data_IF_327124740774
#
_entry.id   IF_327124740774
#
_cell.length_a   1.000
_cell.length_b   1.000
_cell.length_c   1.000
_cell.angle_alpha   90.00
_cell.angle_beta   90.00
_cell.angle_gamma   90.00
#
_symmetry.space_group_name_H-M   'P 1'
#
loop_
_entity.id
_entity.type
_entity.pdbx_description
1 polymer ?
#
# COMPACT_ATOMS: atom_id res chain seq x y z
N UNK A 1 -19.56 -22.08 -5.77
CA UNK A 1 -17.95 -21.74 -6.00
C UNK A 1 -17.48 -21.50 -6.78
N UNK A 2 -17.05 -19.53 -6.02
CA UNK A 2 -15.79 -19.01 -6.83
C UNK A 2 -14.44 -19.49 -6.84
N UNK A 3 -14.19 -19.82 -7.74
CA UNK A 3 -12.57 -20.43 -7.96
C UNK A 3 -11.87 -19.54 -8.34
N UNK A 4 -11.49 -18.95 -7.65
CA UNK A 4 -10.17 -18.52 -7.43
C UNK A 4 -8.96 -18.88 -8.92
N UNK A 5 -8.95 -18.81 -10.17
CA UNK A 5 -8.07 -19.13 -10.97
C UNK A 5 -6.45 -18.65 -10.52
N UNK A 6 -5.47 -19.00 -10.69
CA UNK A 6 -4.08 -18.89 -10.17
C UNK A 6 -3.65 -18.15 -11.58
N UNK A 7 -4.46 -16.62 -11.99
CA UNK A 7 -3.55 -16.26 -12.74
C UNK A 7 -2.97 -15.00 -11.96
N UNK A 8 -1.72 -14.73 -12.08
CA UNK A 8 -0.53 -14.48 -11.16
C UNK A 8 -0.56 -12.55 -12.11
N UNK A 9 -1.61 -12.42 -12.67
CA UNK A 9 -1.96 -10.77 -13.41
C UNK A 9 -3.20 -9.86 -13.37
N UNK A 10 -4.06 -11.04 -12.56
CA UNK A 10 -5.55 -10.58 -12.45
C UNK A 10 -5.29 -9.06 -11.14
N UNK A 11 -5.45 -8.12 -12.18
CA UNK A 11 -6.18 -6.94 -11.74
C UNK A 11 -7.23 -6.96 -10.75
N UNK A 12 -7.00 -7.03 -9.17
CA UNK A 12 -8.29 -7.23 -8.59
C UNK A 12 -9.76 -6.98 -8.82
N UNK A 13 -10.85 -7.46 -8.83
CA UNK A 13 -11.94 -6.70 -9.61
C UNK A 13 -12.54 -6.01 -8.79
N UNK A 14 -13.18 -4.56 -9.23
CA UNK A 14 -13.31 -3.44 -7.81
C UNK A 14 -14.53 -4.38 -6.69
N UNK A 15 -15.04 -5.22 -7.15
CA UNK A 15 -16.14 -5.71 -6.33
C UNK A 15 -15.16 -6.64 -5.29
N UNK A 16 -13.56 -6.97 -5.67
CA UNK A 16 -13.06 -8.06 -4.75
C UNK A 16 -12.75 -6.74 -3.76
N UNK A 17 -12.28 -5.49 -3.72
CA UNK A 17 -11.34 -4.92 -3.17
C UNK A 17 -12.86 -4.40 -1.78
N UNK A 18 -14.06 -4.06 -2.37
CA UNK A 18 -15.21 -3.76 -1.38
C UNK A 18 -15.51 -4.95 -0.18
N UNK A 19 -15.05 -5.94 -0.81
CA UNK A 19 -15.24 -7.36 0.65
C UNK A 19 -13.97 -7.10 1.24
N UNK A 20 -12.64 -6.63 0.75
CA UNK A 20 -11.44 -6.63 1.58
C UNK A 20 -11.91 -5.31 2.80
N UNK A 21 -12.13 -3.98 1.91
CA UNK A 21 -13.01 -3.24 3.02
C UNK A 21 -13.53 -3.23 3.91
N UNK A 22 -14.74 -4.58 3.44
CA UNK A 22 -16.00 -5.06 4.81
C UNK A 22 -15.14 -5.60 5.96
N UNK A 23 -14.15 -7.04 5.24
CA UNK A 23 -12.68 -7.56 6.31
C UNK A 23 -11.95 -6.86 6.85
N UNK A 24 -11.66 -5.50 6.49
CA UNK A 24 -10.90 -4.56 7.23
C UNK A 24 -11.62 -3.86 8.00
N UNK A 25 -12.44 -3.68 8.10
CA UNK A 25 -13.84 -2.99 9.52
C UNK A 25 -13.82 -4.29 10.63
N UNK A 26 -13.55 -5.36 10.27
CA UNK A 26 -13.44 -6.68 11.57
C UNK A 26 -12.90 -6.96 12.26
N UNK A 27 -11.43 -5.90 11.70
CA UNK A 27 -10.20 -5.98 12.54
C UNK A 27 -10.03 -4.44 14.04
N UNK A 28 -9.63 -5.26 14.88
CA UNK A 28 -9.47 -4.23 15.84
C UNK A 28 -8.25 -3.08 15.14
N UNK A 29 -7.78 -2.36 15.77
CA UNK A 29 -6.73 -1.59 15.89
C UNK A 29 -5.43 -2.62 15.67
N UNK A 30 -5.12 -3.13 17.12
CA UNK A 30 -4.17 -3.79 17.33
C UNK A 30 -3.91 -4.88 16.77
N UNK A 31 -4.80 -5.75 15.85
CA UNK A 31 -5.05 -6.97 15.10
C UNK A 31 -4.04 -6.00 13.78
N UNK A 32 -4.52 -5.49 13.51
CA UNK A 32 -4.39 -4.52 12.17
C UNK A 32 -2.62 -4.05 12.16
N UNK A 33 -2.30 -3.68 13.55
CA UNK A 33 -1.15 -3.30 13.78
C UNK A 33 -0.10 -4.81 13.87
N UNK A 34 -0.56 -5.45 14.70
CA UNK A 34 0.61 -6.58 14.87
C UNK A 34 0.42 -7.61 14.26
N UNK A 35 -0.67 -7.76 13.23
CA UNK A 35 -0.89 -8.97 12.51
C UNK A 35 -1.13 -8.99 10.91
N UNK A 36 -2.15 -8.07 10.71
CA UNK A 36 -2.03 -7.96 9.04
C UNK A 36 -1.20 -6.58 8.65
N UNK A 37 -0.94 -5.68 9.26
CA UNK A 37 -0.26 -4.74 8.12
C UNK A 37 1.28 -5.49 8.10
N UNK A 38 2.13 -6.44 8.87
CA UNK A 38 3.17 -6.84 8.48
C UNK A 38 3.16 -7.79 7.67
N UNK A 39 1.91 -8.57 7.37
CA UNK A 39 1.51 -9.43 6.63
C UNK A 39 1.44 -8.69 4.73
N UNK A 40 1.16 -7.71 5.31
CA UNK A 40 0.41 -7.07 3.87
C UNK A 40 1.73 -6.40 3.59
N UNK A 41 2.75 -5.78 3.78
CA UNK A 41 4.13 -5.73 3.52
C UNK A 41 4.66 -6.86 3.46
N UNK A 42 4.84 -7.74 3.80
CA UNK A 42 5.38 -9.28 3.50
C UNK A 42 4.97 -9.66 1.69
N UNK A 43 3.76 -9.59 1.73
CA UNK A 43 2.78 -9.67 0.10
C UNK A 43 3.41 -8.89 -0.61
N UNK A 44 3.28 -7.69 -0.18
CA UNK A 44 4.06 -6.06 -1.42
C UNK A 44 5.30 -6.45 -1.42
N UNK A 45 6.10 -7.25 -0.75
CA UNK A 45 7.82 -7.61 -0.97
C UNK A 45 7.47 -8.87 -1.73
N UNK A 46 6.60 -10.06 -1.74
CA UNK A 46 6.48 -11.19 -2.35
C UNK A 46 6.13 -10.91 -3.89
N UNK A 47 4.87 -10.39 -4.13
CA UNK A 47 4.08 -9.89 -5.24
C UNK A 47 3.59 -8.32 -5.31
N UNK A 48 4.09 -7.53 -5.32
CA UNK A 48 3.29 -6.37 -5.54
C UNK A 48 2.34 -6.16 -6.64
N UNK A 49 2.05 -6.56 -7.63
CA UNK A 49 1.03 -6.64 -8.52
C UNK A 49 -0.38 -7.00 -7.82
N UNK A 50 -0.30 -8.30 -7.24
CA UNK A 50 -1.52 -8.67 -6.54
C UNK A 50 -1.80 -8.11 -5.60
N UNK A 51 -0.56 -7.70 -4.71
CA UNK A 51 -0.98 -7.11 -3.27
C UNK A 51 -1.44 -5.57 -3.21
N UNK A 52 -1.24 -4.89 -4.37
CA UNK A 52 -1.31 -3.12 -4.40
C UNK A 52 -2.59 -2.82 -3.76
N UNK A 53 -3.76 -3.36 -4.50
CA UNK A 53 -4.44 -3.35 -4.39
C UNK A 53 -5.65 -3.67 -3.59
N UNK A 54 -5.50 -4.73 -2.35
CA UNK A 54 -6.07 -4.98 -1.49
C UNK A 54 -5.36 -3.97 -0.50
N UNK A 55 -3.84 -3.71 -0.57
CA UNK A 55 -3.01 -3.00 0.54
C UNK A 55 -3.67 -2.04 0.68
N UNK A 56 -4.27 -1.02 -0.72
CA UNK A 56 -4.31 -0.01 -0.76
C UNK A 56 -6.31 0.65 0.47
N UNK A 57 -7.06 -0.70 -0.45
CA UNK A 57 -8.14 -1.11 0.55
C UNK A 57 -8.32 -0.99 2.04
N UNK A 58 -7.26 -1.57 2.24
CA UNK A 58 -6.72 -1.90 3.87
C UNK A 58 -6.36 -0.60 4.22
N UNK A 59 -5.44 0.09 4.08
CA UNK A 59 -4.70 1.27 4.15
C UNK A 59 -5.41 2.20 4.25
N UNK A 60 -6.60 3.01 3.46
CA UNK A 60 -8.06 3.66 3.44
C UNK A 60 -8.97 3.38 4.12
N UNK A 61 -9.01 2.65 5.17
CA UNK A 61 -9.98 1.73 6.15
C UNK A 61 -9.22 1.36 6.99
N UNK A 62 -8.34 1.75 7.34
CA UNK A 62 -7.99 1.66 8.81
C UNK A 62 -7.74 2.88 9.39
N UNK A 63 -8.05 2.63 10.87
CA UNK A 63 -8.28 3.60 11.72
C UNK A 63 -6.76 3.79 12.77
N UNK A 64 -5.90 2.63 12.49
CA UNK A 64 -4.74 2.13 13.05
C UNK A 64 -3.80 3.38 12.38
N UNK A 65 -2.64 3.76 13.85
CA UNK A 65 -1.68 4.45 13.74
C UNK A 65 -0.37 3.85 13.07
N UNK A 66 -0.13 4.52 11.52
CA UNK A 66 0.62 3.76 10.77
C UNK A 66 2.27 4.27 10.35
N UNK A 67 2.60 5.00 12.04
CA UNK A 67 3.48 5.59 11.82
C UNK A 67 4.64 4.60 12.58
N UNK A 68 4.68 3.30 13.27
CA UNK A 68 5.37 2.25 13.27
C UNK A 68 6.10 1.60 12.33
N UNK A 69 4.67 1.67 10.71
CA UNK A 69 5.09 0.55 9.88
C UNK A 69 5.19 1.53 8.27
N UNK A 70 5.26 3.41 8.79
CA UNK A 70 5.94 3.80 7.80
C UNK A 70 7.06 3.51 7.02
N UNK A 71 8.23 3.14 7.54
CA UNK A 71 9.50 2.93 7.05
C UNK A 71 9.30 1.75 6.02
N UNK A 72 8.81 0.57 6.57
CA UNK A 72 8.27 -0.91 6.12
C UNK A 72 7.71 -0.43 4.46
N UNK A 73 6.63 0.29 5.22
CA UNK A 73 5.80 0.33 3.75
C UNK A 73 6.21 1.42 2.89
N UNK A 74 6.90 2.34 3.39
CA UNK A 74 7.65 3.49 2.34
C UNK A 74 8.88 2.68 1.26
N UNK A 75 9.38 1.78 2.45
CA UNK A 75 10.38 0.75 1.31
C UNK A 75 9.92 0.33 0.46
N UNK A 76 8.48 -0.60 0.50
CA UNK A 76 8.19 -1.41 -0.55
C UNK A 76 7.54 -0.98 -1.63
N UNK A 77 6.82 0.44 -1.15
CA UNK A 77 5.78 1.03 -2.15
C UNK A 77 6.63 1.98 -3.14
N UNK A 78 7.77 2.73 -2.33
CA UNK A 78 8.50 3.69 -3.39
C UNK A 78 8.80 3.26 -4.25
N UNK A 79 9.45 2.33 -4.48
CA UNK A 79 9.61 1.40 -6.06
C UNK A 79 8.61 1.46 -6.92
N UNK A 80 7.30 0.54 -6.31
CA UNK A 80 6.46 0.57 -7.23
C UNK A 80 6.01 1.66 -7.66
N UNK A 81 5.73 2.80 -7.03
CA UNK A 81 5.50 4.63 -7.60
C UNK A 81 6.39 4.87 -8.63
N UNK A 82 7.52 4.27 -8.66
CA UNK A 82 8.30 4.45 -10.06
C UNK A 82 8.52 3.68 -10.88
N UNK A 83 7.65 2.63 -10.97
CA UNK A 83 7.01 1.77 -11.88
C UNK A 83 6.99 2.16 -13.65
N UNK A 84 7.48 1.44 -14.71
CA UNK A 84 6.79 1.50 -16.01
C UNK A 84 5.87 1.73 -16.51
N UNK A 85 5.15 0.74 -15.79
CA UNK A 85 3.22 0.33 -15.71
C UNK A 85 2.80 1.32 -14.87
N UNK A 86 1.93 2.19 -15.85
CA UNK A 86 1.01 3.05 -14.86
C UNK A 86 0.12 2.90 -13.77
N UNK A 87 -0.37 1.64 -13.72
CA UNK A 87 -1.18 1.34 -12.93
C UNK A 87 -0.41 0.85 -11.79
N UNK A 88 0.27 0.62 -11.88
CA UNK A 88 1.14 -0.13 -10.60
C UNK A 88 1.96 1.55 -9.65
N UNK A 89 2.39 2.64 -10.34
CA UNK A 89 2.73 3.53 -9.81
C UNK A 89 1.43 4.60 -9.42
N UNK A 90 0.32 4.20 -10.16
CA UNK A 90 -0.97 4.82 -10.05
C UNK A 90 -1.34 4.49 -7.75
N UNK A 91 -1.64 2.84 -8.44
CA UNK A 91 -1.69 1.96 -7.30
C UNK A 91 -1.00 2.43 -5.71
N UNK A 92 0.33 2.30 -6.05
CA UNK A 92 1.22 2.87 -5.48
C UNK A 92 1.14 4.06 -4.69
N UNK A 93 1.09 4.68 -5.10
CA UNK A 93 0.83 6.71 -5.69
C UNK A 93 -0.28 6.40 -4.45
N UNK A 94 -1.20 5.96 -4.57
CA UNK A 94 -2.62 5.71 -3.63
C UNK A 94 -2.48 5.28 -2.11
N UNK A 95 -1.13 3.95 -2.49
CA UNK A 95 -1.01 3.70 -0.80
C UNK A 95 -0.22 4.27 0.08
N UNK A 96 0.90 4.86 -0.90
CA UNK A 96 1.72 6.23 0.03
C UNK A 96 0.88 7.56 0.45
N UNK A 97 -0.39 7.98 -0.28
CA UNK A 97 -1.30 8.79 0.34
C UNK A 97 -2.20 8.07 1.45
N UNK A 98 -2.73 7.17 1.42
CA UNK A 98 -3.42 6.86 2.57
C UNK A 98 -2.36 6.82 3.96
N UNK A 99 -0.94 6.14 3.65
CA UNK A 99 0.12 6.18 4.99
C UNK A 99 -0.01 7.52 5.22
N UNK A 100 0.37 8.48 4.49
CA UNK A 100 0.52 9.65 4.71
C UNK A 100 -0.53 10.48 5.67
N UNK A 101 -2.10 10.05 5.38
CA UNK A 101 -2.98 10.54 5.77
C UNK A 101 -3.28 9.57 7.22
N UNK A 102 -2.66 8.09 7.73
CA UNK A 102 -2.43 7.76 8.51
C UNK A 102 -1.35 7.85 9.49
N UNK A 103 -0.88 8.26 9.68
CA UNK A 103 0.02 8.69 10.46
C UNK A 103 0.24 10.33 10.54
N UNK A 104 -0.24 11.54 9.87
CA UNK A 104 -0.37 12.63 9.99
C UNK A 104 1.37 13.47 9.56
N UNK A 105 1.96 14.45 10.16
CA UNK A 105 3.27 15.06 9.34
C UNK A 105 3.75 13.96 9.42
N UNK A 106 4.18 13.29 10.84
CA UNK A 106 5.49 12.36 11.01
C UNK A 106 5.63 11.40 9.33
N UNK A 107 4.11 11.05 9.19
CA UNK A 107 4.44 10.04 8.01
C UNK A 107 4.68 10.75 6.38
N UNK A 108 3.87 11.84 6.54
CA UNK A 108 4.08 12.82 5.37
C UNK A 108 5.91 13.42 5.56
N UNK A 109 6.38 13.57 6.07
CA UNK A 109 7.85 14.07 6.12
C UNK A 109 8.57 13.00 5.81
N UNK A 110 8.33 11.85 6.70
CA UNK A 110 9.15 10.33 6.12
C UNK A 110 9.23 10.25 4.81
N UNK A 111 7.73 9.60 3.91
CA UNK A 111 7.16 9.92 2.37
C UNK A 111 8.31 10.72 1.83
N UNK A 112 7.88 12.31 1.81
CA UNK A 112 8.22 13.50 1.35
C UNK A 112 9.71 13.19 1.05
N UNK A 113 10.48 12.77 2.09
CA UNK A 113 11.62 12.46 2.22
C UNK A 113 12.59 11.33 1.54
N UNK A 114 11.83 10.37 1.51
CA UNK A 114 11.94 9.40 0.45
C UNK A 114 11.59 9.69 -1.11
N UNK A 115 10.68 10.49 -1.38
CA UNK A 115 10.21 10.84 -3.19
C UNK A 115 11.40 12.14 -3.43
N UNK A 116 11.79 12.85 -2.54
CA UNK A 116 12.62 14.19 -2.63
C UNK A 116 13.60 13.82 -3.80
N UNK A 117 14.81 12.97 -2.88
CA UNK A 117 15.83 13.09 -3.74
C UNK A 117 15.12 12.74 -5.50
N UNK A 118 14.50 12.00 -5.89
CA UNK A 118 13.83 11.98 -7.34
C UNK A 118 13.28 13.55 -8.05
N UNK A 119 12.52 14.03 -7.30
CA UNK A 119 11.79 15.03 -7.60
C UNK A 119 12.99 16.65 -7.69
N UNK A 120 14.33 16.08 -7.11
CA UNK A 120 15.48 17.04 -7.36
C UNK A 120 16.47 16.28 -7.85
N UNK A 121 16.12 15.54 -8.65
CA UNK A 121 16.92 14.82 -9.66
C UNK A 121 16.82 15.12 -10.87
N UNK A 122 16.42 16.16 -11.35
CA UNK A 122 16.19 16.83 -12.62
C UNK A 122 17.39 16.67 -13.33
N UNK A 123 18.59 15.67 -13.33
CA UNK A 123 19.50 15.75 -14.30
C UNK A 123 19.23 13.97 -15.22
N UNK A 124 18.37 13.55 -15.12
CA UNK A 124 17.91 12.51 -15.33
C UNK A 124 16.60 12.15 -16.48
N UNK A 125 16.45 13.45 -16.97
CA UNK A 125 15.35 13.38 -18.06
C UNK A 125 15.57 13.78 -19.19
#
# INVERSE_FOLDING_TARGET
AVVFSSDAKLKMPARASDVFRGFARTFTADELRDAVLPKAVKQLRRNPEGALAATRALLETTECDLREHVDALADVLTPQAKHADEWRRVAAGGCLAAVARGGGGACVRAIFNRVKPELMDTAKR
#
